data_IF_831722852481
#
_entry.id   IF_831722852481
#
_cell.length_a   1.000
_cell.length_b   1.000
_cell.length_c   1.000
_cell.angle_alpha   90.00
_cell.angle_beta   90.00
_cell.angle_gamma   90.00
#
_symmetry.space_group_name_H-M   'P 1'
#
loop_
_entity.id
_entity.type
_entity.pdbx_description
1 polymer ?
#
# COMPACT_ATOMS: atom_id res chain seq x y z
N UNK A 1 10.18 50.78 -14.56
CA UNK A 1 8.82 50.48 -14.50
C UNK A 1 9.27 48.97 -15.16
N UNK A 2 9.75 48.68 -16.07
CA UNK A 2 9.85 47.45 -16.57
C UNK A 2 11.21 46.69 -15.58
N UNK A 3 11.83 47.16 -15.24
CA UNK A 3 13.35 46.46 -14.15
C UNK A 3 12.41 46.01 -12.75
N UNK A 4 11.41 46.85 -12.08
CA UNK A 4 11.13 46.76 -11.34
C UNK A 4 9.90 45.33 -11.12
N UNK A 5 9.34 45.52 -12.55
CA UNK A 5 8.27 43.99 -12.45
C UNK A 5 9.07 42.92 -13.06
N UNK A 6 10.25 42.87 -13.19
CA UNK A 6 11.30 41.65 -13.80
C UNK A 6 11.70 41.45 -12.09
N UNK A 7 12.31 42.27 -11.30
CA UNK A 7 12.43 41.88 -10.10
C UNK A 7 12.03 41.02 -8.74
N UNK A 8 10.44 41.77 -8.92
CA UNK A 8 9.26 41.43 -8.41
C UNK A 8 9.00 39.88 -8.71
N UNK A 9 9.00 39.76 -10.11
CA UNK A 9 8.55 38.41 -10.35
C UNK A 9 10.19 37.36 -10.48
N UNK A 10 10.87 38.05 -10.46
CA UNK A 10 12.49 37.19 -10.26
C UNK A 10 12.44 36.54 -7.98
N UNK A 11 12.33 37.65 -7.82
CA UNK A 11 12.07 37.56 -6.52
C UNK A 11 10.55 36.56 -5.74
N UNK A 12 9.74 36.47 -6.39
CA UNK A 12 8.43 35.80 -6.39
C UNK A 12 8.58 34.30 -7.04
N UNK A 13 9.45 34.03 -7.92
CA UNK A 13 10.16 32.69 -8.39
C UNK A 13 10.65 31.90 -7.33
N UNK A 14 11.83 32.93 -7.12
CA UNK A 14 13.01 32.16 -6.38
C UNK A 14 12.27 31.76 -4.90
N UNK A 15 11.68 32.51 -4.72
CA UNK A 15 10.96 32.08 -3.10
C UNK A 15 10.22 31.00 -2.94
N UNK A 16 9.15 30.76 -4.19
CA UNK A 16 8.27 29.89 -4.53
C UNK A 16 9.11 28.27 -5.07
N UNK A 17 10.35 28.85 -5.54
CA UNK A 17 11.10 27.11 -6.03
C UNK A 17 11.68 26.76 -4.39
N UNK A 18 12.15 27.92 -3.77
CA UNK A 18 12.73 27.53 -2.65
C UNK A 18 11.84 26.94 -1.67
N UNK A 19 10.83 27.13 -1.29
CA UNK A 19 9.42 26.90 -0.85
C UNK A 19 8.87 25.09 -1.23
N UNK A 20 8.79 25.25 -2.62
CA UNK A 20 9.07 23.58 -3.35
C UNK A 20 9.86 22.57 -3.12
N UNK A 21 11.18 23.52 -2.98
CA UNK A 21 12.39 22.89 -2.82
C UNK A 21 12.26 22.08 -1.29
N UNK A 22 11.93 23.22 -0.34
CA UNK A 22 11.81 22.61 1.22
C UNK A 22 10.85 21.80 1.20
N UNK A 23 10.35 21.74 0.67
CA UNK A 23 8.98 20.84 1.08
C UNK A 23 9.03 19.40 0.40
N UNK A 24 9.77 19.38 -0.83
CA UNK A 24 10.29 18.19 -1.63
C UNK A 24 11.36 17.14 -0.64
N UNK A 25 12.02 18.66 -0.27
CA UNK A 25 13.21 18.06 1.43
C UNK A 25 12.30 17.44 2.19
N UNK A 26 11.51 17.97 2.85
CA UNK A 26 10.67 17.37 3.63
C UNK A 26 10.30 15.72 3.85
N UNK A 27 9.36 15.48 2.15
CA UNK A 27 8.70 14.71 2.09
C UNK A 27 9.73 13.66 1.82
N UNK A 28 10.55 14.27 1.39
CA UNK A 28 11.83 13.06 0.96
C UNK A 28 12.45 12.69 1.85
N UNK A 29 12.58 13.22 3.27
CA UNK A 29 13.10 12.75 4.34
C UNK A 29 12.21 11.92 5.50
N UNK A 30 11.07 12.18 5.40
CA UNK A 30 10.24 11.34 6.00
C UNK A 30 10.09 10.24 5.20
N UNK A 31 9.71 9.76 3.95
CA UNK A 31 9.65 8.83 3.33
C UNK A 31 10.58 8.08 3.64
N UNK A 32 12.50 8.41 3.41
CA UNK A 32 13.61 7.86 3.85
C UNK A 32 13.86 7.24 5.34
N UNK A 33 13.25 8.21 5.69
CA UNK A 33 13.15 7.49 7.72
C UNK A 33 12.41 6.49 8.00
N UNK A 34 10.97 6.89 7.07
CA UNK A 34 9.88 5.58 7.09
C UNK A 34 10.90 4.35 6.67
N UNK A 35 11.23 4.60 5.18
CA UNK A 35 11.95 2.86 4.44
C UNK A 35 13.26 2.58 5.36
N UNK A 36 13.99 3.62 6.17
CA UNK A 36 15.07 2.92 6.69
C UNK A 36 14.20 1.75 8.21
N UNK A 37 13.50 2.48 9.07
CA UNK A 37 12.67 2.18 9.82
C UNK A 37 12.22 0.51 9.76
N UNK A 38 11.55 0.66 8.25
CA UNK A 38 11.25 -0.70 7.97
C UNK A 38 12.46 -1.46 7.58
N UNK A 39 13.32 -1.02 7.16
CA UNK A 39 14.57 -2.24 6.38
C UNK A 39 15.33 -2.67 7.91
N UNK A 40 15.39 -2.06 8.99
CA UNK A 40 15.26 -1.81 10.04
C UNK A 40 15.17 -3.41 10.56
N UNK A 41 13.60 -3.33 10.65
CA UNK A 41 12.26 -3.93 11.03
C UNK A 41 12.74 -5.93 10.46
N UNK A 42 12.79 -5.23 9.24
CA UNK A 42 13.30 -6.57 8.12
C UNK A 42 14.12 -7.43 8.39
N UNK A 43 15.29 -6.58 8.73
CA UNK A 43 16.69 -7.37 9.13
C UNK A 43 16.87 -8.13 10.65
N UNK A 44 15.90 -7.31 11.86
CA UNK A 44 15.73 -7.98 12.49
C UNK A 44 14.71 -9.53 12.99
N UNK A 45 13.91 -9.14 11.99
CA UNK A 45 12.77 -9.88 11.61
C UNK A 45 13.58 -11.49 10.55
N UNK A 46 14.42 -11.12 9.99
CA UNK A 46 15.82 -12.48 9.47
C UNK A 46 16.33 -12.73 10.28
N UNK A 47 16.90 -12.06 10.79
CA UNK A 47 18.07 -12.65 12.07
C UNK A 47 17.78 -13.26 13.48
N UNK A 48 16.30 -12.79 13.28
CA UNK A 48 15.47 -13.60 14.85
C UNK A 48 14.87 -14.79 14.37
N UNK A 49 14.91 -14.89 13.55
CA UNK A 49 13.81 -15.99 12.80
C UNK A 49 12.71 -16.05 12.95
N UNK A 50 12.06 -14.42 13.63
CA UNK A 50 10.47 -14.08 13.97
C UNK A 50 9.79 -14.49 12.59
N UNK A 51 10.46 -14.25 11.38
CA UNK A 51 9.62 -14.91 10.31
C UNK A 51 8.91 -15.51 10.00
N UNK A 52 9.74 -16.95 10.02
CA UNK A 52 9.65 -17.94 10.26
C UNK A 52 8.73 -18.66 10.98
N UNK A 53 8.75 -17.95 11.96
CA UNK A 53 7.85 -18.43 13.16
C UNK A 53 5.88 -18.14 12.58
N UNK A 54 5.92 -16.44 12.31
CA UNK A 54 5.13 -16.03 11.82
C UNK A 54 4.75 -16.94 10.78
N UNK A 55 5.13 -16.89 9.56
CA UNK A 55 4.91 -17.95 8.59
C UNK A 55 4.55 -19.28 8.96
N UNK A 56 5.05 -19.98 10.32
CA UNK A 56 4.04 -21.63 10.64
C UNK A 56 2.98 -21.02 11.50
N UNK A 57 3.19 -19.62 11.82
CA UNK A 57 1.78 -19.99 12.93
C UNK A 57 0.41 -19.28 12.14
N UNK A 58 0.65 -18.47 10.66
CA UNK A 58 -0.18 -18.47 9.85
C UNK A 58 -0.67 -19.77 9.12
N UNK A 59 0.12 -20.54 8.84
CA UNK A 59 -0.14 -21.87 8.50
C UNK A 59 -0.64 -22.92 9.01
N UNK A 60 -0.43 -22.79 10.19
CA UNK A 60 -1.46 -23.39 11.53
C UNK A 60 -2.69 -23.43 11.43
N UNK A 61 -2.42 -21.83 12.03
CA UNK A 61 -3.89 -21.58 11.93
C UNK A 61 -4.95 -21.16 10.87
N UNK A 62 -4.23 -21.52 9.42
CA UNK A 62 -5.33 -21.85 8.54
C UNK A 62 -5.51 -23.02 8.32
N UNK A 63 -5.34 -24.09 9.22
CA UNK A 63 -5.49 -25.24 8.56
C UNK A 63 -4.41 -26.16 7.26
N UNK A 64 -3.58 -25.54 6.91
CA UNK A 64 -3.27 -25.75 5.93
C UNK A 64 -3.70 -25.21 4.70
N UNK A 65 -5.13 -24.51 4.53
CA UNK A 65 -5.61 -24.19 3.89
C UNK A 65 -5.09 -22.99 3.10
N UNK A 66 -5.20 -22.34 1.55
CA UNK A 66 -4.96 -21.28 1.13
C UNK A 66 -6.36 -19.98 1.45
N UNK A 67 -7.06 -20.54 1.54
CA UNK A 67 -8.95 -19.67 1.94
C UNK A 67 -8.60 -18.71 3.20
N UNK A 68 -8.07 -19.47 4.14
CA UNK A 68 -8.32 -18.82 5.66
C UNK A 68 -6.56 -18.54 5.94
N UNK A 69 -5.68 -18.60 4.97
CA UNK A 69 -4.42 -17.93 5.11
C UNK A 69 -4.28 -16.49 4.20
N UNK A 70 -5.29 -16.57 3.42
CA UNK A 70 -5.47 -15.37 2.17
C UNK A 70 -5.98 -14.13 3.22
N UNK A 71 -7.17 -14.93 3.91
CA UNK A 71 -8.17 -13.77 4.67
C UNK A 71 -7.39 -13.38 5.68
N UNK A 72 -6.67 -13.99 6.34
CA UNK A 72 -5.49 -14.12 7.70
C UNK A 72 -4.54 -12.51 7.55
N UNK A 73 -4.41 -12.99 6.07
CA UNK A 73 -3.20 -12.11 5.95
C UNK A 73 -3.64 -10.70 5.29
N UNK A 74 -4.51 -10.90 4.31
CA UNK A 74 -5.70 -9.80 4.14
C UNK A 74 -6.07 -8.91 5.29
N UNK A 75 -6.04 -9.36 6.60
CA UNK A 75 -6.34 -8.79 7.76
C UNK A 75 -5.38 -7.84 8.26
N UNK A 76 -4.42 -8.90 8.16
CA UNK A 76 -3.14 -8.77 8.50
C UNK A 76 -2.76 -7.11 7.83
N UNK A 77 -2.57 -7.42 6.88
CA UNK A 77 -2.18 -6.23 5.65
C UNK A 77 -3.23 -4.55 5.81
N UNK A 78 -4.36 -5.48 6.17
CA UNK A 78 -5.28 -3.69 6.30
C UNK A 78 -5.08 -3.16 7.64
N UNK A 79 -4.94 -4.01 8.94
CA UNK A 79 -3.82 -3.40 10.20
C UNK A 79 -3.00 -2.81 10.48
N UNK A 80 -1.74 -3.84 10.02
CA UNK A 80 -0.22 -3.06 9.49
C UNK A 80 -0.32 -1.67 8.57
N UNK A 81 -1.19 -1.49 7.50
CA UNK A 81 -0.97 -0.77 6.84
C UNK A 81 -1.80 0.79 7.04
N UNK A 82 -2.62 1.00 8.04
CA UNK A 82 -3.05 1.99 8.26
C UNK A 82 -3.01 3.24 8.60
N UNK A 83 -1.81 3.18 9.11
CA UNK A 83 -1.16 4.87 9.43
C UNK A 83 0.44 4.66 8.80
N UNK A 84 0.71 3.60 7.86
CA UNK A 84 2.31 3.71 7.30
C UNK A 84 2.08 4.13 5.59
N UNK A 85 2.85 5.08 5.05
CA UNK A 85 2.68 5.13 3.75
C UNK A 85 2.85 3.35 3.46
N UNK A 86 1.94 3.60 2.21
CA UNK A 86 1.73 2.46 1.30
C UNK A 86 3.09 1.54 1.43
N UNK A 87 4.13 2.05 0.32
CA UNK A 87 5.20 1.41 0.27
C UNK A 87 5.62 0.43 1.58
N UNK A 88 5.88 1.18 2.52
CA UNK A 88 6.40 0.73 3.97
C UNK A 88 5.44 -0.63 3.94
N UNK A 89 4.02 0.09 4.00
CA UNK A 89 3.06 -1.08 4.56
C UNK A 89 3.64 -2.42 3.60
N UNK A 90 3.61 -2.20 2.21
CA UNK A 90 3.93 -3.56 1.61
C UNK A 90 5.00 -4.17 1.55
N UNK A 91 5.65 -3.65 1.96
CA UNK A 91 7.45 -4.09 2.26
C UNK A 91 7.45 -4.91 3.76
N UNK A 92 6.83 -4.17 4.58
CA UNK A 92 6.68 -5.02 5.92
C UNK A 92 5.72 -6.17 5.82
N UNK A 93 4.06 -6.10 5.41
CA UNK A 93 3.23 -7.14 4.75
C UNK A 93 4.09 -8.37 3.99
N UNK A 94 4.51 -7.63 2.97
CA UNK A 94 5.50 -8.80 2.33
C UNK A 94 6.21 -10.08 3.10
N UNK A 95 7.40 -9.09 4.12
CA UNK A 95 8.54 -9.71 5.19
C UNK A 95 7.78 -10.63 5.79
N UNK A 96 6.71 -10.57 6.36
CA UNK A 96 6.00 -11.06 7.63
C UNK A 96 5.17 -12.41 6.51
N UNK A 97 4.37 -11.69 5.76
CA UNK A 97 3.07 -13.04 5.54
C UNK A 97 3.25 -13.47 3.43
N UNK A 98 4.46 -12.69 3.35
CA UNK A 98 4.51 -13.27 1.81
C UNK A 98 5.06 -14.84 1.59
N UNK A 99 5.74 -15.33 2.93
CA UNK A 99 6.60 -16.28 2.73
C UNK A 99 5.36 -17.76 3.00
N UNK A 100 4.66 -17.36 3.95
CA UNK A 100 3.31 -18.01 4.11
C UNK A 100 2.52 -18.70 3.32
N UNK A 101 2.02 -17.49 2.55
CA UNK A 101 1.31 -17.60 1.10
C UNK A 101 2.06 -18.45 0.10
N UNK A 102 3.44 -18.38 0.38
CA UNK A 102 4.31 -18.65 -1.41
C UNK A 102 4.07 -20.10 -0.89
N UNK A 103 4.64 -20.63 0.61
CA UNK A 103 4.59 -22.35 1.16
C UNK A 103 3.42 -23.02 1.13
N UNK A 104 1.96 -22.05 0.75
CA UNK A 104 0.92 -22.76 0.64
C UNK A 104 0.70 -22.51 -0.72
N UNK A 105 1.69 -22.38 -2.04
CA UNK A 105 1.63 -22.89 -3.44
C UNK A 105 0.96 -21.62 -4.01
N UNK A 106 1.13 -20.53 -3.48
CA UNK A 106 0.80 -19.21 -4.45
C UNK A 106 2.44 -18.62 -5.25
N UNK A 107 1.61 -18.27 -6.17
CA UNK A 107 2.63 -17.99 -7.18
C UNK A 107 3.20 -16.49 -6.78
N UNK A 108 4.82 -16.17 -7.09
CA UNK A 108 5.12 -15.19 -6.66
C UNK A 108 4.71 -13.78 -6.83
N UNK A 109 4.26 -13.92 -7.94
CA UNK A 109 3.57 -12.40 -8.31
C UNK A 109 2.40 -12.28 -7.90
N UNK A 110 1.26 -13.02 -7.64
CA UNK A 110 -0.11 -13.28 -7.05
C UNK A 110 0.41 -12.73 -5.79
N UNK A 111 1.05 -13.33 -4.51
CA UNK A 111 1.43 -13.27 -3.57
C UNK A 111 1.57 -11.37 -3.43
N UNK A 112 2.67 -11.24 -4.54
CA UNK A 112 3.02 -9.34 -4.06
C UNK A 112 1.91 -8.92 -3.91
N UNK A 113 1.35 -9.07 -5.57
CA UNK A 113 -0.55 -8.19 -6.22
C UNK A 113 -1.32 -8.48 -4.74
N UNK A 114 -1.95 -9.47 -4.67
CA UNK A 114 -2.22 -9.33 -3.41
C UNK A 114 -2.28 -8.63 -2.39
N UNK A 115 -1.02 -8.84 -1.60
CA UNK A 115 -0.06 -7.99 -0.38
C UNK A 115 -0.44 -6.60 -0.85
N UNK A 116 0.06 -6.01 -1.72
CA UNK A 116 0.11 -4.47 -2.37
C UNK A 116 -1.19 -4.94 -2.51
N UNK A 117 -2.16 -5.02 -2.76
CA UNK A 117 -3.23 -4.38 -2.74
C UNK A 117 -4.20 -4.23 -1.71
N UNK A 118 -3.86 -5.05 -1.00
CA UNK A 118 -4.97 -5.18 0.57
C UNK A 118 -3.61 -3.85 1.63
N UNK A 119 -2.62 -3.58 1.49
CA UNK A 119 -1.78 -2.81 1.73
C UNK A 119 -2.20 -1.18 1.02
N UNK A 120 -2.62 -1.22 -0.37
CA UNK A 120 -3.28 0.25 -0.62
C UNK A 120 -4.84 0.08 0.23
N UNK A 121 -5.60 -0.77 -0.15
CA UNK A 121 -7.03 -0.92 0.75
C UNK A 121 -6.99 -0.27 2.17
N UNK A 122 -5.72 -0.61 2.98
CA UNK A 122 -5.78 -0.34 4.29
C UNK A 122 -6.09 1.88 4.62
N UNK A 123 -5.36 2.02 3.85
CA UNK A 123 -5.68 3.64 3.76
C UNK A 123 -7.00 4.21 3.52
N UNK A 124 -8.19 3.50 3.36
CA UNK A 124 -9.34 3.56 3.18
C UNK A 124 -10.67 3.19 4.16
N UNK A 125 -9.60 1.96 4.89
CA UNK A 125 -10.29 0.74 5.82
C UNK A 125 -10.76 1.47 7.36
N UNK A 126 -12.09 1.43 7.89
CA UNK A 126 -11.45 1.77 9.28
C UNK A 126 -10.95 1.17 9.96
N UNK A 127 -10.09 1.19 10.97
CA UNK A 127 -10.35 2.32 11.74
C UNK A 127 -9.56 3.66 11.91
N UNK A 128 -8.64 3.54 11.09
CA UNK A 128 -7.81 4.45 10.72
C UNK A 128 -7.14 4.66 9.17
N UNK A 129 -8.31 5.37 8.41
CA UNK A 129 -8.41 5.78 7.01
C UNK A 129 -7.80 6.98 6.86
N UNK A 130 -6.68 7.37 6.76
CA UNK A 130 -6.09 8.82 6.72
C UNK A 130 -6.42 9.71 5.41
N UNK A 131 -7.12 8.70 4.61
CA UNK A 131 -7.47 9.43 3.09
C UNK A 131 -8.76 9.70 3.17
N UNK A 132 -9.58 9.36 4.10
CA UNK A 132 -10.81 9.71 4.33
C UNK A 132 -11.02 10.21 5.75
N UNK A 133 -9.90 10.48 6.53
CA UNK A 133 -9.75 12.10 7.01
C UNK A 133 -9.94 13.17 6.59
N UNK A 134 -8.90 13.37 5.66
CA UNK A 134 -8.58 14.29 4.44
C UNK A 134 -9.98 14.49 3.70
N UNK A 135 -10.50 13.66 2.93
CA UNK A 135 -12.26 13.89 2.38
C UNK A 135 -13.22 14.49 3.29
N UNK A 136 -13.07 13.80 4.44
CA UNK A 136 -13.89 14.30 5.57
C UNK A 136 -13.95 15.95 5.51
N UNK A 137 -12.47 16.30 6.06
CA UNK A 137 -12.22 17.84 6.22
C UNK A 137 -12.60 18.56 4.63
N UNK A 138 -12.65 18.01 3.64
CA UNK A 138 -12.75 19.10 2.32
C UNK A 138 -14.19 19.09 2.13
N UNK A 139 -15.16 17.63 2.65
CA UNK A 139 -16.95 18.50 2.52
C UNK A 139 -17.47 18.99 3.41
N UNK A 140 -16.79 19.47 5.22
CA UNK A 140 -17.22 19.78 5.85
C UNK A 140 -18.00 18.81 6.93
N UNK A 141 -17.92 17.59 6.44
CA UNK A 141 -18.45 16.49 7.30
C UNK A 141 -18.07 15.89 8.56
N UNK A 142 -18.99 16.27 9.54
CA UNK A 142 -18.08 15.76 10.85
C UNK A 142 -18.16 14.29 11.35
N UNK A 143 -19.02 14.00 10.28
CA UNK A 143 -18.88 12.34 11.02
C UNK A 143 -18.17 11.68 9.84
N UNK A 144 -16.85 11.50 10.05
CA UNK A 144 -15.84 10.88 9.15
C UNK A 144 -16.14 9.38 8.86
N UNK A 145 -16.87 8.91 10.24
CA UNK A 145 -17.57 7.38 9.62
C UNK A 145 -18.43 7.08 8.93
N UNK A 146 -19.20 7.89 8.37
CA UNK A 146 -20.07 7.81 7.04
C UNK A 146 -19.24 8.05 6.03
N UNK A 147 -18.17 8.99 5.50
CA UNK A 147 -17.69 8.80 4.81
C UNK A 147 -16.54 7.88 4.02
N UNK A 148 -16.03 7.19 5.31
CA UNK A 148 -15.65 5.80 5.42
C UNK A 148 -16.27 4.88 5.16
N UNK A 149 -17.97 5.03 5.82
CA UNK A 149 -19.04 3.58 4.97
C UNK A 149 -18.91 4.14 3.77
N UNK A 150 -18.97 5.27 2.98
CA UNK A 150 -19.22 5.42 1.13
C UNK A 150 -18.33 5.12 0.38
N UNK A 151 -16.98 5.48 1.11
CA UNK A 151 -15.51 5.19 0.62
C UNK A 151 -15.84 3.42 0.42
N UNK A 152 -16.04 3.00 1.96
CA UNK A 152 -16.23 1.77 1.31
C UNK A 152 -17.01 0.48 0.39
N UNK A 153 -18.43 1.12 0.40
CA UNK A 153 -19.54 0.82 -0.62
C UNK A 153 -18.88 1.17 -1.90
N UNK A 154 -18.22 1.92 -2.13
CA UNK A 154 -18.11 2.74 -3.60
C UNK A 154 -16.87 1.68 -3.90
N UNK A 155 -15.67 1.64 -3.22
CA UNK A 155 -14.84 0.53 -2.89
C UNK A 155 -15.22 -0.78 -2.85
N UNK A 156 -16.07 -1.37 -2.50
CA UNK A 156 -16.26 -3.10 -2.51
C UNK A 156 -15.53 -3.68 -3.55
N UNK A 157 -16.04 -3.56 -4.75
CA UNK A 157 -15.22 -4.33 -5.83
C UNK A 157 -14.11 -4.44 -6.00
N UNK A 158 -12.95 -3.37 -4.97
CA UNK A 158 -11.59 -3.52 -5.00
C UNK A 158 -11.59 -4.28 -3.78
N UNK A 159 -12.17 -5.12 -2.97
CA UNK A 159 -11.75 -6.35 -1.82
C UNK A 159 -11.98 -7.13 -2.73
N UNK A 160 -12.46 -7.38 -3.80
CA UNK A 160 -12.79 -8.93 -4.64
C UNK A 160 -11.63 -8.86 -5.56
N UNK A 161 -11.21 -8.30 -5.74
CA UNK A 161 -10.48 -8.23 -6.95
C UNK A 161 -9.35 -9.27 -6.53
N UNK A 162 -8.35 -8.76 -5.56
CA UNK A 162 -7.36 -9.68 -5.11
C UNK A 162 -7.64 -10.90 -4.60
N UNK A 163 -8.64 -11.56 -3.95
CA UNK A 163 -9.31 -12.71 -4.06
C UNK A 163 -9.88 -13.42 -5.71
N UNK A 164 -10.15 -12.48 -6.64
CA UNK A 164 -10.64 -12.84 -7.83
C UNK A 164 -9.15 -13.49 -8.78
N UNK A 165 -8.58 -12.40 -8.25
CA UNK A 165 -6.74 -12.84 -8.41
C UNK A 165 -5.76 -14.37 -8.40
N UNK A 166 -6.14 -14.44 -7.38
CA UNK A 166 -6.07 -15.49 -6.21
C UNK A 166 -6.85 -16.67 -7.41
N UNK A 167 -8.53 -16.54 -7.37
CA UNK A 167 -9.29 -18.09 -7.79
C UNK A 167 -8.59 -18.23 -9.17
N UNK A 168 -8.42 -17.04 -9.92
CA UNK A 168 -7.75 -17.51 -11.44
C UNK A 168 -6.73 -16.60 -11.55
N UNK A 169 -5.78 -16.87 -11.98
CA UNK A 169 -4.01 -15.96 -12.20
C UNK A 169 -4.34 -16.08 -13.46
N UNK A 170 -5.01 -15.98 -14.36
CA UNK A 170 -5.39 -15.64 -15.69
C UNK A 170 -5.67 -14.18 -16.25
N UNK A 171 -6.47 -13.77 -14.88
CA UNK A 171 -7.23 -12.45 -15.04
C UNK A 171 -5.92 -11.38 -14.51
N UNK A 172 -4.88 -12.17 -13.82
CA UNK A 172 -3.56 -11.13 -13.86
C UNK A 172 -2.64 -11.10 -15.27
N UNK A 173 -3.09 -12.22 -15.78
CA UNK A 173 -2.14 -12.44 -17.04
C UNK A 173 -2.40 -11.78 -18.46
N UNK A 174 -3.54 -12.32 -18.72
CA UNK A 174 -4.63 -11.61 -19.73
C UNK A 174 -4.29 -9.94 -19.99
N UNK A 175 -4.09 -9.06 -19.44
CA UNK A 175 -3.26 -8.26 -19.61
C UNK A 175 -2.39 -7.91 -20.62
N UNK A 176 -1.12 -8.74 -19.99
CA UNK A 176 -0.07 -8.94 -20.30
C UNK A 176 0.43 -9.66 -21.76
N UNK A 177 -0.72 -10.72 -22.15
CA UNK A 177 -0.42 -11.65 -23.13
C UNK A 177 -1.24 -10.49 -24.06
N UNK A 178 -2.71 -9.96 -24.28
CA UNK A 178 -2.99 -8.63 -25.35
C UNK A 178 -1.79 -8.18 -25.47
N UNK A 179 -0.98 -7.65 -24.67
CA UNK A 179 0.04 -6.51 -25.02
C UNK A 179 1.42 -7.13 -25.30
N UNK A 180 1.31 -7.97 -24.89
CA UNK A 180 2.53 -8.24 -26.10
C UNK A 180 2.38 -9.41 -27.49
N UNK A 181 1.08 -9.55 -27.80
CA UNK A 181 0.62 -10.02 -29.28
C UNK A 181 0.49 -8.74 -30.05
N UNK A 182 0.12 -7.12 -29.43
CA UNK A 182 0.35 -6.16 -29.95
C UNK A 182 1.58 -5.66 -30.60
N UNK A 183 3.15 -5.86 -29.87
CA UNK A 183 4.26 -5.79 -30.02
C UNK A 183 5.10 -6.50 -30.84
N UNK A 184 4.23 -7.60 -31.01
CA UNK A 184 4.73 -8.27 -32.77
C UNK A 184 3.78 -8.49 -33.92
N UNK A 185 2.78 -7.70 -34.11
CA UNK A 185 2.44 -6.95 -35.32
C UNK A 185 2.77 -5.50 -35.96
#
# INVERSE_FOLDING_TARGET
>A
LWDDTLSLSLSRTSSRLRSVCLNAGKQVSLIASIILCASIIIGVLGQTGLGVKITSTVISASGNHVWPALLLTALACLLLGMEVPTTAAYVICVSVAGPALQELGLPLLITHLFIFWYALLSTITPPVCGTVFIAAGMVEETNWLKVAGYAMSLGVGLYLVPIGMVAQADICLLYTSDAADEVDG
#
